data_IF_071038693349
#
_entry.id   IF_071038693349
#
_cell.length_a   1.000
_cell.length_b   1.000
_cell.length_c   1.000
_cell.angle_alpha   90.00
_cell.angle_beta   90.00
_cell.angle_gamma   90.00
#
_symmetry.space_group_name_H-M   'P 1'
#
loop_
_entity.id
_entity.type
_entity.pdbx_description
1 polymer ?
#
# COMPACT_ATOMS: atom_id res chain seq x y z
N UNK A 1 49.04 32.63 -29.59
CA UNK A 1 50.27 32.66 -28.35
C UNK A 1 49.78 31.84 -27.23
N UNK A 2 50.84 30.57 -26.77
CA UNK A 2 50.50 30.25 -25.97
C UNK A 2 50.94 30.51 -24.43
N UNK A 3 50.10 30.55 -23.33
CA UNK A 3 51.08 30.11 -22.43
C UNK A 3 50.62 29.17 -21.46
N UNK A 4 50.93 27.82 -20.61
CA UNK A 4 51.79 27.59 -19.98
C UNK A 4 51.18 27.18 -18.31
N UNK A 5 51.31 26.08 -17.94
CA UNK A 5 51.62 25.17 -17.05
C UNK A 5 51.51 24.84 -15.39
N UNK A 6 50.85 23.80 -15.02
CA UNK A 6 51.12 22.86 -14.48
C UNK A 6 52.09 23.05 -13.22
N UNK A 7 51.19 22.12 -11.89
CA UNK A 7 51.37 21.53 -10.53
C UNK A 7 50.42 21.63 -9.41
N UNK A 8 50.46 21.12 -8.32
CA UNK A 8 51.48 20.02 -8.00
C UNK A 8 50.23 19.01 -6.90
N UNK A 9 50.76 17.93 -6.79
CA UNK A 9 50.16 17.01 -5.85
C UNK A 9 50.39 17.49 -4.81
N UNK A 10 49.39 16.77 -3.57
CA UNK A 10 49.66 16.05 -2.50
C UNK A 10 48.92 15.12 -1.71
N UNK A 11 49.48 14.08 -1.76
CA UNK A 11 48.76 13.20 -0.55
C UNK A 11 49.28 13.51 0.59
N UNK A 12 48.83 12.91 2.20
CA UNK A 12 49.41 12.34 3.11
C UNK A 12 47.39 12.01 3.86
N UNK A 13 47.98 10.15 4.29
CA UNK A 13 47.22 9.53 5.11
C UNK A 13 47.38 9.56 6.82
N UNK A 14 46.88 9.38 7.37
CA UNK A 14 46.37 9.14 8.45
C UNK A 14 45.61 8.28 8.66
N UNK A 15 46.14 6.81 9.47
CA UNK A 15 45.77 6.11 9.85
C UNK A 15 45.79 5.87 11.78
N UNK A 16 44.83 5.38 12.07
CA UNK A 16 44.84 5.58 13.64
C UNK A 16 44.29 4.91 14.49
N UNK A 17 45.04 3.52 14.53
CA UNK A 17 44.20 2.02 15.69
C UNK A 17 44.63 2.72 17.13
N UNK A 18 43.64 2.18 17.92
CA UNK A 18 43.64 2.71 19.28
C UNK A 18 42.87 1.38 19.63
N UNK A 19 44.37 0.60 20.52
CA UNK A 19 43.87 -0.64 20.98
C UNK A 19 43.19 -0.67 22.80
N UNK A 20 41.94 -1.20 22.68
CA UNK A 20 41.57 -1.96 23.83
C UNK A 20 42.47 -1.60 25.26
N UNK A 21 40.89 -1.10 26.36
CA UNK A 21 40.75 -1.42 27.58
C UNK A 21 40.07 -2.18 28.19
N UNK A 22 40.67 -3.61 28.71
CA UNK A 22 39.91 -4.17 29.58
C UNK A 22 39.30 -3.44 30.76
N UNK A 23 37.57 -3.26 31.26
CA UNK A 23 37.12 -3.43 32.20
C UNK A 23 35.66 -3.33 32.53
N UNK A 24 35.72 -4.59 33.19
CA UNK A 24 34.27 -4.94 34.16
C UNK A 24 33.16 -5.69 33.30
N UNK A 25 33.16 -7.03 33.33
CA UNK A 25 31.61 -7.70 33.68
C UNK A 25 30.79 -7.05 34.28
N UNK A 26 29.92 -6.77 34.01
CA UNK A 26 28.52 -6.64 34.59
C UNK A 26 27.70 -7.77 33.54
N UNK A 27 26.76 -8.73 34.23
CA UNK A 27 26.02 -9.35 33.34
C UNK A 27 24.73 -8.73 33.54
N UNK A 28 24.77 -7.59 32.42
CA UNK A 28 22.94 -7.25 32.35
C UNK A 28 22.20 -7.96 31.41
N UNK A 29 21.65 -9.06 31.64
CA UNK A 29 20.96 -9.42 30.33
C UNK A 29 20.06 -8.38 29.40
N UNK A 30 21.18 -8.42 28.47
CA UNK A 30 20.58 -7.78 27.18
C UNK A 30 19.44 -8.54 26.44
N UNK A 31 18.16 -7.69 26.71
CA UNK A 31 17.18 -8.70 25.90
C UNK A 31 17.60 -8.54 24.58
N UNK A 32 17.81 -9.52 23.95
CA UNK A 32 18.33 -9.20 22.27
C UNK A 32 17.21 -8.06 21.89
N UNK A 33 17.85 -7.82 20.91
CA UNK A 33 16.46 -6.36 20.40
C UNK A 33 15.75 -7.85 19.68
N UNK A 34 15.09 -7.93 19.38
CA UNK A 34 13.98 -8.59 17.96
C UNK A 34 14.22 -7.25 17.21
N UNK A 35 15.28 -7.18 16.08
CA UNK A 35 15.19 -6.64 14.93
C UNK A 35 14.44 -7.46 14.32
N UNK A 36 13.35 -7.53 13.87
CA UNK A 36 12.57 -8.14 12.93
C UNK A 36 13.19 -7.09 11.72
N UNK A 37 14.10 -7.90 11.13
CA UNK A 37 14.28 -7.45 9.99
C UNK A 37 12.59 -7.33 9.00
N UNK A 38 12.05 -7.15 9.12
CA UNK A 38 11.34 -6.37 7.90
C UNK A 38 11.97 -6.62 6.88
N UNK A 39 11.92 -7.37 6.33
CA UNK A 39 12.73 -7.64 4.96
C UNK A 39 11.16 -6.57 4.21
N UNK A 40 12.00 -5.71 3.62
CA UNK A 40 11.25 -4.56 2.30
C UNK A 40 9.77 -5.11 1.25
N UNK A 41 9.22 -6.57 2.02
CA UNK A 41 8.54 -6.95 0.98
C UNK A 41 7.17 -6.23 0.28
N UNK A 42 8.20 -5.55 -1.03
CA UNK A 42 6.57 -4.78 -1.62
C UNK A 42 6.32 -5.93 -2.37
N UNK A 43 4.98 -5.40 -1.95
CA UNK A 43 3.93 -6.58 -3.60
C UNK A 43 4.74 -6.34 -4.58
N UNK A 44 4.47 -7.60 -5.78
CA UNK A 44 4.84 -7.15 -6.87
C UNK A 44 3.78 -6.30 -7.34
N UNK A 45 4.43 -5.33 -8.44
CA UNK A 45 3.30 -4.65 -9.30
C UNK A 45 3.87 -2.97 -9.68
N UNK A 46 3.16 -2.78 -10.27
CA UNK A 46 3.48 -1.15 -10.78
C UNK A 46 3.66 -0.49 -9.27
N UNK A 47 4.99 0.58 -9.72
CA UNK A 47 5.07 1.82 -8.48
C UNK A 47 4.55 2.52 -8.32
N UNK A 48 2.97 2.22 -8.27
CA UNK A 48 1.90 3.56 -7.79
C UNK A 48 1.78 3.66 -7.09
N UNK A 49 1.16 4.90 -6.60
CA UNK A 49 0.08 5.44 -5.05
C UNK A 49 -0.97 5.95 -5.31
N UNK A 50 -2.23 5.55 -4.84
CA UNK A 50 -3.30 6.26 -4.38
C UNK A 50 -3.68 6.85 -3.65
N UNK A 51 -4.10 8.01 -3.59
CA UNK A 51 -4.60 8.87 -2.61
C UNK A 51 -6.12 9.46 -3.14
N UNK A 52 -7.12 9.51 -2.40
CA UNK A 52 -8.45 10.46 -2.52
C UNK A 52 -8.90 11.19 -1.38
N UNK A 53 -9.86 12.08 -1.93
CA UNK A 53 -10.31 13.19 -0.94
C UNK A 53 -11.61 12.99 -0.95
N UNK A 54 -11.58 11.53 -0.83
CA UNK A 54 -12.96 10.95 0.02
C UNK A 54 -13.25 11.17 1.52
N UNK A 55 -14.60 11.71 1.79
CA UNK A 55 -14.60 11.41 3.35
C UNK A 55 -14.93 10.28 4.06
N UNK A 56 -15.21 9.67 3.25
CA UNK A 56 -15.37 8.16 3.85
C UNK A 56 -16.75 8.23 4.41
N UNK A 57 -17.81 9.15 3.39
CA UNK A 57 -19.61 8.15 4.14
C UNK A 57 -19.81 8.84 2.77
N UNK A 58 -21.30 8.15 2.00
CA UNK A 58 -22.09 8.43 1.34
C UNK A 58 -23.61 7.63 1.87
N UNK A 59 -24.75 9.07 1.28
CA UNK A 59 -25.85 9.24 1.75
C UNK A 59 -26.44 8.43 0.44
N UNK A 60 -27.75 7.53 0.37
CA UNK A 60 -28.51 7.05 0.14
C UNK A 60 -28.92 7.24 -1.16
N UNK A 61 -29.08 7.07 -2.83
CA UNK A 61 -28.93 7.98 -3.42
C UNK A 61 -29.20 9.37 -3.81
N UNK A 62 -27.67 9.75 -3.45
CA UNK A 62 -27.20 10.85 -3.68
C UNK A 62 -25.87 10.92 -4.13
N UNK A 63 -25.78 11.76 -5.47
CA UNK A 63 -24.09 11.83 -6.38
C UNK A 63 -22.93 11.83 -4.97
N UNK A 64 -22.36 11.30 -4.51
CA UNK A 64 -21.25 11.48 -4.26
C UNK A 64 -19.91 11.88 -5.08
N UNK A 65 -19.12 12.89 -4.78
CA UNK A 65 -18.14 13.14 -5.75
C UNK A 65 -16.48 13.62 -4.83
N UNK A 66 -15.42 13.51 -5.68
CA UNK A 66 -14.31 13.05 -5.20
C UNK A 66 -13.27 12.91 -6.27
N UNK A 67 -12.21 13.45 -5.96
CA UNK A 67 -10.94 13.77 -6.90
C UNK A 67 -10.07 11.94 -6.24
N UNK A 68 -9.92 10.97 -7.39
CA UNK A 68 -8.63 9.92 -7.31
C UNK A 68 -7.51 10.92 -7.92
N UNK A 69 -6.17 10.77 -6.91
CA UNK A 69 -4.72 11.20 -7.39
C UNK A 69 -4.17 9.96 -7.43
N UNK A 70 -3.21 9.83 -8.65
CA UNK A 70 -2.16 9.15 -8.76
C UNK A 70 -1.34 9.24 -8.55
N UNK A 71 0.08 9.02 -8.47
CA UNK A 71 1.48 9.54 -8.11
C UNK A 71 2.31 7.89 -7.92
N UNK A 72 3.36 8.62 -9.46
CA UNK A 72 4.07 7.35 -9.87
C UNK A 72 5.67 7.96 -9.95
N UNK A 73 6.82 7.38 -10.07
CA UNK A 73 8.13 7.45 -10.58
C UNK A 73 8.86 7.13 -11.54
N UNK A 74 7.92 6.83 -12.59
CA UNK A 74 8.40 6.34 -13.88
C UNK A 74 9.12 7.59 -14.76
N UNK A 75 10.47 7.13 -15.52
CA UNK A 75 10.55 8.44 -16.42
C UNK A 75 9.92 8.87 -17.78
N UNK A 76 8.96 7.84 -17.82
CA UNK A 76 8.08 7.89 -19.65
C UNK A 76 7.38 7.02 -19.35
N UNK A 77 6.05 6.53 -20.12
CA UNK A 77 5.04 6.02 -20.21
C UNK A 77 3.96 6.45 -20.54
N UNK A 78 3.00 5.22 -20.23
CA UNK A 78 1.50 5.81 -20.03
C UNK A 78 1.08 4.97 -18.76
N UNK A 79 0.28 5.90 -18.44
CA UNK A 79 0.15 5.00 -16.98
C UNK A 79 -1.94 4.95 -17.00
N UNK A 80 -2.26 3.33 -17.77
CA UNK A 80 -3.79 3.20 -17.99
C UNK A 80 -4.56 3.15 -16.89
N UNK A 81 -5.68 3.34 -16.07
CA UNK A 81 -6.49 3.79 -14.86
C UNK A 81 -7.77 3.27 -15.35
N UNK A 82 -8.28 2.07 -14.97
CA UNK A 82 -10.00 1.17 -14.79
C UNK A 82 -10.42 1.93 -13.72
N UNK A 83 -11.49 2.43 -13.77
CA UNK A 83 -12.52 2.46 -12.08
C UNK A 83 -13.68 1.21 -12.46
N UNK A 84 -13.69 -0.13 -11.41
CA UNK A 84 -14.53 -0.83 -11.81
C UNK A 84 -15.64 -0.87 -10.56
N UNK A 85 -16.52 -0.50 -10.35
CA UNK A 85 -17.87 -0.35 -9.82
C UNK A 85 -18.28 -1.54 -9.35
N UNK A 86 -18.68 -1.55 -7.93
CA UNK A 86 -19.62 -2.85 -7.33
C UNK A 86 -20.87 -2.96 -8.45
N UNK A 87 -22.21 -3.62 -8.60
CA UNK A 87 -23.01 -3.55 -9.49
C UNK A 87 -23.96 -2.69 -8.79
N UNK A 88 -24.01 -2.72 -7.65
CA UNK A 88 -25.07 -1.85 -6.42
C UNK A 88 -24.65 -0.34 -6.70
N UNK A 89 -23.38 0.16 -7.21
CA UNK A 89 -22.64 1.17 -7.56
C UNK A 89 -23.06 1.89 -8.65
N UNK A 90 -23.47 3.00 -8.99
CA UNK A 90 -23.54 3.89 -10.45
C UNK A 90 -22.62 4.53 -10.72
N UNK A 91 -21.59 4.39 -11.71
CA UNK A 91 -21.07 5.65 -11.75
C UNK A 91 -21.45 7.04 -12.87
N UNK A 92 -21.19 8.18 -12.41
CA UNK A 92 -21.49 9.22 -13.68
C UNK A 92 -20.05 10.06 -14.26
N UNK A 93 -19.25 9.70 -13.84
CA UNK A 93 -18.16 10.46 -14.03
C UNK A 93 -17.48 9.31 -15.46
N UNK A 94 -15.97 9.91 -16.46
CA UNK A 94 -15.39 8.61 -16.69
C UNK A 94 -14.79 7.67 -15.99
N UNK A 95 -14.66 6.18 -16.36
CA UNK A 95 -14.37 5.15 -15.76
C UNK A 95 -13.08 4.62 -16.22
N UNK A 96 -12.42 5.40 -17.18
CA UNK A 96 -10.94 5.09 -17.89
C UNK A 96 -10.36 6.06 -18.36
N UNK A 97 -9.46 6.15 -17.59
CA UNK A 97 -8.24 7.62 -18.56
C UNK A 97 -6.85 7.08 -18.25
N UNK A 98 -5.89 7.67 -19.59
CA UNK A 98 -4.46 7.31 -19.84
C UNK A 98 -3.91 8.84 -19.73
N UNK A 99 -2.82 8.73 -18.90
CA UNK A 99 -1.50 9.61 -18.51
C UNK A 99 -0.43 9.55 -19.59
N UNK A 100 0.24 10.52 -19.25
CA UNK A 100 1.69 10.58 -19.69
C UNK A 100 2.46 10.78 -18.71
N UNK A 101 3.68 9.51 -18.42
CA UNK A 101 4.52 9.54 -17.10
C UNK A 101 5.86 10.59 -17.62
N UNK A 102 5.84 11.14 -18.54
CA UNK A 102 6.76 12.15 -18.86
C UNK A 102 7.22 13.12 -17.72
N UNK A 103 6.14 13.38 -17.21
CA UNK A 103 5.86 14.58 -15.97
C UNK A 103 5.68 13.91 -14.93
N UNK A 104 6.63 14.14 -13.96
CA UNK A 104 6.01 14.06 -12.29
C UNK A 104 4.84 14.72 -11.75
N UNK A 105 4.14 15.07 -12.06
CA UNK A 105 3.06 15.68 -12.04
C UNK A 105 2.27 14.89 -11.34
N UNK A 106 1.20 14.93 -10.10
CA UNK A 106 0.18 13.93 -9.71
C UNK A 106 -0.73 14.21 -11.23
N UNK A 107 -1.39 12.52 -10.92
CA UNK A 107 -2.46 12.34 -12.30
C UNK A 107 -3.48 12.38 -11.19
N UNK A 108 -4.73 13.09 -11.86
CA UNK A 108 -6.37 13.30 -11.30
C UNK A 108 -7.13 12.92 -12.11
N UNK A 109 -8.44 12.09 -11.76
CA UNK A 109 -9.51 12.14 -12.29
C UNK A 109 -10.63 12.15 -11.00
N UNK A 110 -11.81 12.57 -11.94
CA UNK A 110 -13.05 13.28 -11.20
C UNK A 110 -14.18 11.72 -10.86
N UNK A 111 -14.47 11.10 -9.86
CA UNK A 111 -15.14 9.98 -9.46
C UNK A 111 -16.58 10.83 -8.57
N UNK A 112 -17.67 10.55 -9.58
CA UNK A 112 -18.74 10.71 -9.48
C UNK A 112 -19.79 9.40 -9.74
N UNK A 113 -20.64 8.75 -8.35
CA UNK A 113 -21.05 8.04 -7.95
C UNK A 113 -22.08 8.23 -7.22
N UNK A 114 -22.99 7.06 -7.13
CA UNK A 114 -24.13 6.79 -6.22
C UNK A 114 -24.47 5.54 -6.08
N UNK A 115 -25.27 5.10 -4.68
CA UNK A 115 -26.37 3.85 -4.36
C UNK A 115 -27.33 4.36 -3.94
N UNK A 116 -28.35 3.19 -4.32
CA UNK A 116 -29.85 3.44 -4.31
C UNK A 116 -29.72 2.65 -2.60
N UNK A 117 -29.34 1.92 -2.50
CA UNK A 117 -29.31 0.81 -1.48
C UNK A 117 -27.99 0.68 0.05
N UNK A 118 -28.35 1.44 1.14
CA UNK A 118 -27.28 1.24 2.09
C UNK A 118 -26.82 0.23 2.21
N UNK A 119 -25.57 0.12 2.13
CA UNK A 119 -24.26 -1.04 2.21
C UNK A 119 -22.75 -0.72 2.28
N UNK A 120 -21.94 -1.67 2.42
CA UNK A 120 -20.59 -1.37 2.04
C UNK A 120 -19.90 -1.83 0.19
N UNK A 121 -19.86 -0.90 -0.10
CA UNK A 121 -19.58 -1.18 -1.81
C UNK A 121 -17.11 -0.81 -1.80
N UNK A 122 -17.19 -1.25 -2.96
CA UNK A 122 -15.96 -1.46 -3.31
C UNK A 122 -16.36 -0.66 -4.71
N UNK A 123 -15.17 0.13 -4.52
CA UNK A 123 -14.61 0.77 -6.64
C UNK A 123 -12.90 0.22 -6.05
N UNK A 124 -13.02 -0.67 -7.04
CA UNK A 124 -11.85 -1.12 -7.85
C UNK A 124 -11.47 -0.39 -8.98
N UNK A 125 -9.71 0.46 -8.32
CA UNK A 125 -8.94 0.84 -9.20
C UNK A 125 -7.61 -0.03 -9.92
N UNK A 126 -8.32 -0.47 -11.34
CA UNK A 126 -7.14 -1.12 -12.03
C UNK A 126 -6.26 -0.22 -12.45
N UNK A 127 -4.82 -0.52 -11.82
CA UNK A 127 -3.62 0.37 -12.92
C UNK A 127 -2.66 -0.36 -13.86
N UNK A 128 -2.53 0.20 -15.21
CA UNK A 128 -1.66 -0.53 -15.47
C UNK A 128 -0.63 0.21 -16.38
N UNK A 129 0.66 -0.19 -15.83
CA UNK A 129 1.85 1.13 -16.05
C UNK A 129 2.58 0.32 -17.51
N UNK A 130 2.43 1.22 -18.80
CA UNK A 130 2.94 0.25 -19.77
C UNK A 130 4.23 1.48 -20.34
N UNK A 131 5.47 0.38 -20.05
CA UNK A 131 6.90 1.11 -20.45
C UNK A 131 7.12 1.71 -21.75
N UNK A 132 7.90 2.57 -22.69
CA UNK A 132 8.14 2.34 -23.55
C UNK A 132 9.34 0.93 -24.65
N UNK A 133 8.98 0.10 -23.80
CA UNK A 133 9.73 -1.16 -24.06
C UNK A 133 8.88 -2.13 -24.43
N UNK A 134 7.63 -2.08 -24.08
CA UNK A 134 6.51 -2.97 -24.39
C UNK A 134 6.15 -3.94 -22.98
N UNK A 135 6.50 -3.49 -22.20
CA UNK A 135 6.66 -3.49 -20.35
C UNK A 135 5.54 -3.35 -19.99
N UNK A 136 4.49 -4.27 -19.59
CA UNK A 136 3.32 -3.80 -18.63
C UNK A 136 3.19 -4.63 -17.13
N UNK A 137 3.50 -3.15 -16.73
CA UNK A 137 3.35 -3.60 -15.03
C UNK A 137 1.60 -3.30 -14.41
N UNK A 138 0.94 -4.25 -14.03
CA UNK A 138 -0.12 -4.15 -13.40
C UNK A 138 -0.20 -3.63 -11.56
N UNK A 139 -0.80 -2.79 -11.37
CA UNK A 139 -1.46 -3.02 -10.34
C UNK A 139 -2.87 -2.24 -9.31
N UNK A 140 -3.53 -3.12 -8.78
CA UNK A 140 -4.83 -3.08 -8.21
C UNK A 140 -4.81 -2.63 -7.19
N UNK A 141 -6.01 -1.52 -6.81
CA UNK A 141 -6.26 -0.94 -5.24
C UNK A 141 -7.67 -0.90 -5.40
N UNK A 142 -8.56 -1.13 -4.03
CA UNK A 142 -10.12 -0.65 -3.73
C UNK A 142 -10.20 0.11 -2.89
N UNK A 143 -11.15 1.06 -2.90
CA UNK A 143 -11.55 2.07 -2.37
C UNK A 143 -13.03 1.89 -1.64
N UNK A 144 -13.13 1.19 -0.18
CA UNK A 144 -14.62 1.75 0.40
C UNK A 144 -15.09 2.40 0.24
N UNK A 145 -16.69 2.25 0.34
CA UNK A 145 -17.60 2.93 -0.24
C UNK A 145 -18.92 2.39 0.73
N UNK A 146 -18.73 3.14 1.56
CA UNK A 146 -19.92 3.04 2.90
C UNK A 146 -21.52 3.86 2.44
N UNK A 147 -22.25 3.18 1.85
CA UNK A 147 -22.93 4.16 1.75
C UNK A 147 -24.64 3.68 3.15
N UNK A 148 -25.05 4.83 3.66
CA UNK A 148 -26.09 5.06 4.51
C UNK A 148 -25.21 4.96 5.69
N UNK A 149 -25.99 4.76 6.84
CA UNK A 149 -25.63 4.54 8.44
C UNK A 149 -24.76 3.28 8.81
N UNK A 150 -23.60 3.08 8.92
CA UNK A 150 -22.52 2.51 8.92
C UNK A 150 -22.51 2.24 10.71
N UNK A 151 -23.29 2.16 11.31
CA UNK A 151 -23.79 1.52 12.77
C UNK A 151 -24.33 0.52 12.59
N UNK A 152 -25.26 0.70 11.34
CA UNK A 152 -26.28 -0.40 11.55
C UNK A 152 -25.84 -1.21 10.40
N UNK A 153 -24.97 -1.57 9.69
CA UNK A 153 -24.22 -1.95 8.67
C UNK A 153 -22.97 -2.90 9.70
N UNK A 154 -22.45 -2.80 10.75
CA UNK A 154 -21.76 -3.40 11.42
C UNK A 154 -21.78 -4.52 11.82
N UNK A 155 -20.80 -5.67 11.32
CA UNK A 155 -21.04 -7.46 11.99
C UNK A 155 -20.23 -7.51 12.93
N UNK A 156 -20.98 -7.58 14.30
CA UNK A 156 -19.99 -8.11 15.38
C UNK A 156 -19.55 -9.74 14.94
N UNK A 157 -18.44 -9.71 14.80
CA UNK A 157 -17.79 -11.58 14.82
C UNK A 157 -18.25 -11.99 15.82
N UNK A 158 -19.02 -13.37 15.94
CA UNK A 158 -19.55 -14.67 16.45
C UNK A 158 -18.65 -15.14 17.27
N UNK A 159 -17.29 -14.66 17.34
CA UNK A 159 -16.25 -15.86 17.76
C UNK A 159 -16.65 -15.10 19.27
N UNK A 160 -17.02 -16.05 20.29
CA UNK A 160 -16.51 -16.30 21.89
C UNK A 160 -15.06 -16.48 21.63
N UNK A 161 -14.91 -14.81 22.29
CA UNK A 161 -13.21 -15.11 22.70
C UNK A 161 -13.48 -15.74 24.16
N UNK A 162 -12.61 -16.35 24.54
CA UNK A 162 -12.38 -17.36 25.96
C UNK A 162 -11.22 -17.23 26.20
N UNK A 163 -10.70 -16.92 27.57
CA UNK A 163 -9.83 -16.80 28.97
C UNK A 163 -9.04 -18.17 28.83
N UNK A 164 -8.08 -17.88 29.04
CA UNK A 164 -6.60 -19.29 29.40
C UNK A 164 -6.68 -18.70 31.02
N UNK A 165 -6.58 -19.92 31.42
CA UNK A 165 -5.96 -19.76 33.17
C UNK A 165 -5.07 -18.66 33.66
N UNK A 166 -4.50 -18.21 32.44
CA UNK A 166 -3.21 -17.45 32.24
C UNK A 166 -3.85 -15.92 32.15
N UNK A 167 -5.21 -15.94 32.08
CA UNK A 167 -6.01 -13.91 31.46
C UNK A 167 -5.36 -14.03 30.11
N UNK A 168 -4.82 -14.88 28.52
CA UNK A 168 -5.13 -14.35 27.68
C UNK A 168 -6.28 -14.47 26.89
N UNK A 169 -6.54 -13.93 25.92
CA UNK A 169 -7.84 -14.17 24.82
C UNK A 169 -7.38 -14.82 23.78
N UNK A 170 -8.22 -15.92 23.66
CA UNK A 170 -8.17 -17.04 22.18
C UNK A 170 -9.24 -16.74 22.06
N UNK A 171 -9.10 -17.39 20.75
CA UNK A 171 -10.50 -18.06 19.95
C UNK A 171 -10.17 -19.77 19.62
N UNK A 172 -10.53 -20.22 20.68
CA UNK A 172 -11.16 -21.63 19.87
C UNK A 172 -11.93 -21.83 18.90
N UNK A 173 -10.74 -22.91 18.33
CA UNK A 173 -11.36 -23.55 16.94
C UNK A 173 -11.39 -25.16 16.74
N UNK A 174 -12.46 -25.44 16.67
CA UNK A 174 -12.39 -27.05 16.99
C UNK A 174 -12.19 -27.65 15.55
N UNK A 175 -10.84 -28.53 15.77
CA UNK A 175 -10.64 -28.85 14.64
C UNK A 175 -11.49 -30.40 14.01
N UNK A 176 -11.83 -30.35 12.47
CA UNK A 176 -12.54 -31.28 11.72
C UNK A 176 -11.45 -32.13 10.75
N UNK A 177 -11.39 -33.78 11.06
CA UNK A 177 -10.29 -34.23 10.37
C UNK A 177 -11.39 -35.25 9.82
N UNK A 178 -10.97 -35.37 8.12
CA UNK A 178 -11.49 -36.29 7.61
C UNK A 178 -10.08 -37.04 6.90
N UNK A 179 -10.60 -38.16 7.51
CA UNK A 179 -9.63 -39.16 6.99
C UNK A 179 -9.99 -40.13 5.72
N UNK A 180 -9.54 -39.90 4.76
CA UNK A 180 -9.87 -41.01 3.85
C UNK A 180 -9.34 -42.33 3.38
N UNK A 181 -9.57 -43.25 3.44
CA UNK A 181 -8.84 -44.31 3.49
C UNK A 181 -9.06 -44.97 1.82
N UNK A 182 -8.17 -44.95 1.19
CA UNK A 182 -8.34 -45.77 0.06
C UNK A 182 -7.93 -47.00 0.12
N UNK A 183 -9.04 -47.73 -0.29
CA UNK A 183 -8.92 -49.47 -0.22
C UNK A 183 -8.35 -50.14 -1.71
#
# INVERSE_FOLDING_TARGET
>A
MTFRTTSLLSALSVLALTACSSGHVATETAEAPHTHDHSDYAKPGAAVEISTDYDGSTNPSDVEGFTLTVTEDYAAGTLNVLLAADEALTMYSATEASFDMSSPAPHTMNVDLSSADPGIYYLNVFMTVELPGGESIPAVRAITIPVGDMDELSFEPESEMTTTPLGENIIEMEAEETITTND
#
